data_IF_203478118883
#
_entry.id   IF_203478118883
#
_cell.length_a   1.000
_cell.length_b   1.000
_cell.length_c   1.000
_cell.angle_alpha   90.00
_cell.angle_beta   90.00
_cell.angle_gamma   90.00
#
_symmetry.space_group_name_H-M   'P 1'
#
loop_
_entity.id
_entity.type
_entity.pdbx_description
1 polymer ?
#
# COMPACT_ATOMS: atom_id res chain seq x y z
N UNK A 1 -9.15 -8.13 -3.02
CA UNK A 1 -8.27 -8.33 -1.84
C UNK A 1 -7.09 -7.31 -2.61
N UNK A 2 -6.63 -5.99 -1.66
CA UNK A 2 -5.60 -5.54 -2.40
C UNK A 2 -4.08 -6.24 -2.07
N UNK A 3 -3.27 -6.61 -2.72
CA UNK A 3 -1.97 -7.46 -2.70
C UNK A 3 -1.07 -6.23 -3.05
N UNK A 4 -0.24 -5.72 -2.59
CA UNK A 4 1.10 -4.96 -3.17
C UNK A 4 1.91 -5.37 -2.86
N UNK A 5 3.16 -4.61 -3.72
CA UNK A 5 3.90 -5.01 -3.91
C UNK A 5 4.83 -2.98 -3.47
N UNK A 6 5.84 -3.01 -2.85
CA UNK A 6 6.29 -1.58 -3.09
C UNK A 6 7.72 -2.10 -4.11
N UNK A 7 7.59 -0.53 -4.66
CA UNK A 7 8.22 -0.31 -5.70
C UNK A 7 9.33 0.96 -4.98
N UNK A 8 10.75 1.10 -5.52
CA UNK A 8 11.38 2.23 -4.89
C UNK A 8 11.33 3.23 -5.72
N UNK A 9 10.89 3.16 -7.07
CA UNK A 9 10.79 4.22 -8.21
C UNK A 9 9.02 4.63 -8.33
N UNK A 10 8.84 5.86 -7.49
CA UNK A 10 6.91 6.24 -8.45
C UNK A 10 6.71 6.37 -9.49
N UNK A 11 7.81 6.18 -10.11
CA UNK A 11 7.44 5.96 -12.22
C UNK A 11 6.79 4.94 -12.18
N UNK A 12 7.33 3.78 -11.46
CA UNK A 12 6.35 2.42 -11.48
C UNK A 12 5.50 2.09 -10.85
N UNK A 13 5.16 2.80 -9.59
CA UNK A 13 4.41 2.45 -9.10
C UNK A 13 2.43 3.01 -9.41
N UNK A 14 1.62 2.03 -9.16
CA UNK A 14 0.22 2.61 -9.41
C UNK A 14 -0.18 3.72 -9.13
N UNK A 15 -0.07 3.87 -7.22
CA UNK A 15 -0.21 5.40 -6.73
C UNK A 15 1.00 5.12 -5.96
N UNK A 16 0.67 6.34 -4.78
CA UNK A 16 1.44 6.50 -3.76
C UNK A 16 0.82 6.36 -2.69
N UNK A 17 1.44 5.55 -1.43
CA UNK A 17 0.41 5.42 -0.16
C UNK A 17 1.17 6.32 1.07
N UNK A 18 0.48 6.79 1.82
CA UNK A 18 1.06 6.73 3.27
C UNK A 18 0.58 5.94 4.23
N UNK A 19 1.70 5.55 5.22
CA UNK A 19 0.95 4.20 5.73
C UNK A 19 0.84 5.03 7.33
N UNK A 20 -0.24 3.99 7.83
CA UNK A 20 -1.03 4.83 8.97
C UNK A 20 -0.37 3.62 10.21
N UNK A 21 -0.76 4.17 11.33
CA UNK A 21 -0.57 3.27 12.34
C UNK A 21 -1.84 2.86 12.48
N UNK A 22 -2.68 2.98 12.06
CA UNK A 22 -4.21 3.22 12.77
C UNK A 22 -5.22 2.73 11.34
N UNK A 23 -5.97 1.01 11.47
CA UNK A 23 -6.38 1.42 10.82
C UNK A 23 -7.67 2.30 10.44
N UNK A 24 -8.47 2.59 11.30
CA UNK A 24 -9.55 3.68 11.30
C UNK A 24 -8.64 4.91 10.64
N UNK A 25 -7.58 5.02 10.15
CA UNK A 25 -7.30 6.03 9.62
C UNK A 25 -6.91 5.81 8.44
N UNK A 26 -6.87 4.77 8.16
CA UNK A 26 -6.53 3.91 6.60
C UNK A 26 -7.81 4.37 5.65
N UNK A 27 -7.66 4.79 4.03
CA UNK A 27 -8.48 4.94 2.96
C UNK A 27 -8.94 3.46 2.71
N UNK A 28 -7.30 2.25 2.59
CA UNK A 28 -7.80 1.29 2.32
C UNK A 28 -6.62 0.11 3.07
N UNK A 29 -7.24 -0.97 3.39
CA UNK A 29 -6.46 -2.06 4.15
C UNK A 29 -5.66 -2.97 3.10
N UNK A 30 -4.16 -2.95 3.14
CA UNK A 30 -3.20 -3.74 2.23
C UNK A 30 -2.10 -4.92 3.06
N UNK A 31 -2.13 -5.81 2.00
CA UNK A 31 -1.27 -6.98 2.65
C UNK A 31 0.03 -6.82 1.40
N UNK A 32 0.91 -6.65 1.81
CA UNK A 32 2.47 -6.65 1.22
C UNK A 32 2.90 -8.47 0.67
N UNK A 33 3.40 -8.12 -0.15
CA UNK A 33 4.12 -9.22 -1.00
C UNK A 33 5.09 -9.25 -1.21
N UNK A 34 5.85 -10.53 -1.03
CA UNK A 34 7.60 -10.61 -1.39
C UNK A 34 8.13 -10.18 -2.60
N UNK A 35 7.00 -10.20 -3.86
CA UNK A 35 7.19 -11.01 -4.88
C UNK A 35 6.02 -9.99 -5.93
N UNK A 36 7.14 -9.21 -6.89
CA UNK A 36 5.84 -8.71 -8.04
C UNK A 36 4.80 -9.01 -8.54
N UNK A 37 5.32 -10.38 -8.61
CA UNK A 37 3.77 -11.13 -9.40
C UNK A 37 3.27 -11.46 -8.93
N UNK A 38 3.13 -11.35 -7.13
CA UNK A 38 2.32 -12.01 -6.24
C UNK A 38 1.16 -10.62 -6.57
N UNK A 39 1.51 -9.57 -6.72
CA UNK A 39 0.53 -8.39 -6.17
C UNK A 39 -0.31 -7.66 -7.42
N UNK A 40 -1.26 -7.43 -6.63
CA UNK A 40 -2.45 -6.78 -8.07
C UNK A 40 -1.29 -5.60 -8.17
N UNK A 41 -1.25 -4.82 -7.15
CA UNK A 41 -0.94 -3.44 -7.57
C UNK A 41 0.66 -3.27 -6.83
N UNK A 42 0.84 -2.28 -7.33
CA UNK A 42 2.55 -1.56 -6.74
C UNK A 42 1.87 -0.08 -6.42
N UNK A 43 3.22 -0.06 -5.74
CA UNK A 43 2.94 0.96 -4.44
C UNK A 43 4.12 1.89 -4.28
N UNK A 44 4.10 3.21 -4.42
CA UNK A 44 5.24 3.79 -3.83
C UNK A 44 4.96 4.82 -2.25
N UNK A 45 5.80 4.26 -1.54
CA UNK A 45 5.48 5.02 0.08
C UNK A 45 5.99 5.97 0.03
N UNK A 46 5.43 6.88 0.44
CA UNK A 46 5.96 8.17 0.87
C UNK A 46 5.44 8.91 2.04
N UNK A 47 6.34 9.75 2.76
CA UNK A 47 6.49 10.10 3.91
C UNK A 47 5.77 11.32 4.44
N UNK A 48 5.12 11.64 3.61
CA UNK A 48 4.07 13.01 3.51
C UNK A 48 2.92 12.62 3.47
N UNK A 49 1.97 12.74 4.27
CA UNK A 49 0.06 11.93 3.17
C UNK A 49 -0.31 13.38 2.61
N UNK A 50 0.33 14.09 2.40
CA UNK A 50 0.16 15.32 0.78
C UNK A 50 0.56 14.89 -0.11
N UNK A 51 1.56 14.34 -0.02
CA UNK A 51 1.81 13.74 -1.51
C UNK A 51 1.52 12.66 -1.65
N UNK A 52 0.76 11.68 -0.90
CA UNK A 52 0.06 10.49 -1.24
C UNK A 52 -1.20 10.76 -2.05
N UNK A 53 -1.33 9.48 -3.02
CA UNK A 53 -2.71 9.43 -3.37
C UNK A 53 -3.97 8.74 -2.33
N UNK A 54 -3.21 8.05 -1.44
CA UNK A 54 -4.39 7.21 -0.45
C UNK A 54 -3.50 6.73 1.00
N UNK A 55 -4.07 6.61 1.86
CA UNK A 55 -3.42 6.03 3.43
C UNK A 55 -3.95 4.70 3.41
N UNK A 56 -2.79 3.91 3.54
CA UNK A 56 -3.21 2.50 3.76
C UNK A 56 -2.25 2.06 4.97
N UNK A 57 -3.36 0.69 5.61
CA UNK A 57 -2.72 0.06 6.47
C UNK A 57 -2.54 -0.97 6.09
N UNK A 58 -0.86 -1.44 7.01
CA UNK A 58 -0.37 -2.73 6.37
C UNK A 58 -1.44 -4.15 7.59
N UNK A 59 -1.58 -5.15 7.13
CA UNK A 59 -2.23 -6.09 7.91
C UNK A 59 -1.40 -6.99 7.22
N UNK A 60 -1.43 -8.07 8.26
CA UNK A 60 -0.78 -9.42 8.52
C UNK A 60 -1.22 -10.31 7.81
N UNK A 61 -2.39 -10.60 7.16
CA UNK A 61 -3.14 -11.60 6.56
C UNK A 61 -4.08 -10.98 5.29
N UNK A 62 -3.78 -11.62 4.34
CA UNK A 62 -4.58 -11.47 2.94
C UNK A 62 -6.00 -11.28 3.49
N UNK A 63 -6.58 -12.03 4.12
CA UNK A 63 -8.20 -11.98 4.41
C UNK A 63 -8.38 -10.83 5.37
N UNK A 64 -7.64 -9.92 5.31
CA UNK A 64 -7.71 -8.79 6.34
C UNK A 64 -7.31 -7.45 5.16
N UNK A 65 -7.03 -7.86 4.44
CA UNK A 65 -7.12 -6.66 3.60
C UNK A 65 -8.18 -6.22 2.85
N UNK A 66 -8.90 -4.73 2.53
CA UNK A 66 -9.99 -4.46 1.85
C UNK A 66 -9.86 -3.36 0.64
#
# INVERSE_FOLDING_TARGET
>A
MPKVFIVDNPAKADYKVYLVELASKADEKIFLVDFERQAEKKIFVVDDPKKADKKAFVVEFPSQAT
#
